data_IF_944937920718
#
_entry.id   IF_944937920718
#
_cell.length_a   1.000
_cell.length_b   1.000
_cell.length_c   1.000
_cell.angle_alpha   90.00
_cell.angle_beta   90.00
_cell.angle_gamma   90.00
#
_symmetry.space_group_name_H-M   'P 1'
#
loop_
_entity.id
_entity.type
_entity.pdbx_description
1 polymer ?
#
# COMPACT_ATOMS: atom_id res chain seq x y z
N UNK A 1 -20.19 -28.44 -38.18
CA UNK A 1 -19.77 -26.75 -37.60
C UNK A 1 -20.39 -26.98 -35.84
N UNK A 2 -20.95 -28.31 -35.64
CA UNK A 2 -20.87 -28.13 -34.40
C UNK A 2 -19.42 -28.72 -32.87
N UNK A 3 -18.25 -29.07 -33.11
CA UNK A 3 -17.73 -29.05 -32.62
C UNK A 3 -16.32 -28.07 -32.08
N UNK A 4 -16.26 -26.86 -32.87
CA UNK A 4 -15.98 -25.57 -32.89
C UNK A 4 -16.40 -25.11 -31.54
N UNK A 5 -17.44 -24.82 -31.35
CA UNK A 5 -18.18 -23.96 -30.84
C UNK A 5 -18.08 -24.76 -29.11
N UNK A 6 -18.01 -26.00 -28.79
CA UNK A 6 -17.65 -26.78 -27.28
C UNK A 6 -16.30 -26.21 -27.37
N UNK A 7 -14.88 -26.12 -27.70
CA UNK A 7 -14.18 -25.70 -27.61
C UNK A 7 -13.69 -24.28 -27.21
N UNK A 8 -14.62 -23.63 -27.76
CA UNK A 8 -14.49 -22.16 -27.49
C UNK A 8 -14.86 -21.74 -26.04
N UNK A 9 -15.90 -22.76 -25.81
CA UNK A 9 -16.74 -22.31 -24.10
C UNK A 9 -15.61 -22.99 -22.75
N UNK A 10 -14.92 -24.16 -23.60
CA UNK A 10 -13.97 -24.91 -22.64
C UNK A 10 -12.72 -23.97 -22.31
N UNK A 11 -12.17 -23.19 -23.25
CA UNK A 11 -11.03 -22.24 -23.01
C UNK A 11 -11.67 -21.10 -22.23
N UNK A 12 -12.62 -20.69 -22.67
CA UNK A 12 -12.92 -19.41 -21.61
C UNK A 12 -13.31 -19.57 -20.11
N UNK A 13 -13.81 -21.02 -19.95
CA UNK A 13 -13.98 -21.55 -18.51
C UNK A 13 -12.78 -21.31 -17.63
N UNK A 14 -11.34 -22.16 -17.96
CA UNK A 14 -9.87 -22.38 -17.71
C UNK A 14 -9.26 -21.12 -17.27
N UNK A 15 -9.58 -20.08 -18.07
CA UNK A 15 -8.77 -18.84 -18.11
C UNK A 15 -9.55 -17.86 -16.55
N UNK A 16 -10.91 -17.79 -16.28
CA UNK A 16 -11.51 -17.59 -15.24
C UNK A 16 -11.17 -18.13 -14.21
N UNK A 17 -11.13 -19.80 -14.34
CA UNK A 17 -10.73 -20.06 -12.82
C UNK A 17 -9.03 -20.32 -12.21
N UNK A 18 -8.44 -19.90 -13.38
CA UNK A 18 -6.79 -19.60 -12.59
C UNK A 18 -6.02 -18.48 -12.09
N UNK A 19 -7.01 -17.43 -12.32
CA UNK A 19 -6.95 -15.88 -11.24
C UNK A 19 -7.72 -16.31 -10.02
N UNK A 20 -8.47 -16.83 -9.79
CA UNK A 20 -8.85 -17.25 -8.26
C UNK A 20 -8.70 -18.02 -7.76
N UNK A 21 -7.37 -18.67 -7.93
CA UNK A 21 -6.68 -19.73 -7.75
C UNK A 21 -5.16 -19.03 -7.33
N UNK A 22 -4.70 -18.70 -8.41
CA UNK A 22 -3.53 -17.78 -8.00
C UNK A 22 -3.40 -17.09 -6.48
N UNK A 23 -4.53 -16.24 -6.96
CA UNK A 23 -4.74 -14.99 -5.68
C UNK A 23 -5.42 -15.62 -4.09
N UNK A 24 -6.15 -16.87 -4.22
CA UNK A 24 -6.70 -17.47 -3.10
C UNK A 24 -5.04 -18.24 -2.25
N UNK A 25 -4.15 -18.45 -3.13
CA UNK A 25 -2.53 -19.07 -2.68
C UNK A 25 -1.90 -18.20 -2.39
N UNK A 26 -2.28 -17.02 -2.60
CA UNK A 26 -0.71 -15.57 -2.44
C UNK A 26 -1.91 -15.23 -1.32
N UNK A 27 -2.64 -15.03 -0.86
CA UNK A 27 -3.40 -14.73 0.64
C UNK A 27 -2.86 -15.37 0.83
N UNK A 28 -3.23 -17.02 1.13
CA UNK A 28 -2.40 -18.10 2.04
C UNK A 28 -1.21 -17.90 2.63
N UNK A 29 -0.09 -17.51 1.84
CA UNK A 29 1.04 -17.78 2.24
C UNK A 29 1.40 -15.93 2.91
N UNK A 30 0.78 -14.97 2.60
CA UNK A 30 1.07 -13.76 3.25
C UNK A 30 0.11 -14.32 4.42
N UNK A 31 -0.74 -14.62 5.10
CA UNK A 31 -1.40 -14.87 6.41
C UNK A 31 -0.47 -16.20 7.03
N UNK A 32 0.00 -16.32 6.66
CA UNK A 32 1.40 -17.61 7.47
C UNK A 32 2.06 -16.61 7.95
N UNK A 33 3.06 -15.90 6.95
CA UNK A 33 3.82 -14.38 7.17
C UNK A 33 3.22 -13.25 8.56
N UNK A 34 2.30 -13.29 8.74
CA UNK A 34 1.40 -12.43 9.88
C UNK A 34 2.08 -12.46 11.08
N UNK A 35 3.23 -12.21 11.23
CA UNK A 35 4.06 -12.40 12.94
C UNK A 35 4.11 -10.93 13.18
N UNK A 36 3.91 -10.85 14.29
CA UNK A 36 4.25 -9.35 15.36
C UNK A 36 3.25 -8.62 15.27
N UNK A 37 3.98 -7.32 14.70
CA UNK A 37 2.74 -6.48 14.52
C UNK A 37 2.24 -6.42 12.82
N UNK A 38 2.89 -7.33 12.01
CA UNK A 38 1.84 -7.72 10.72
C UNK A 38 0.85 -8.52 11.58
N UNK A 39 0.64 -8.94 12.25
CA UNK A 39 -0.85 -9.53 13.27
C UNK A 39 -2.16 -8.68 12.62
N UNK A 40 -1.52 -7.46 12.99
CA UNK A 40 -3.01 -6.39 12.09
C UNK A 40 -2.86 -6.07 10.63
N UNK A 41 -2.48 -6.68 10.46
CA UNK A 41 -2.60 -6.14 8.73
C UNK A 41 -3.73 -7.24 8.45
N UNK A 42 -4.83 -6.76 8.10
CA UNK A 42 -6.34 -7.75 7.40
C UNK A 42 -6.07 -8.04 5.67
N UNK A 43 -6.06 -9.07 5.62
CA UNK A 43 -6.08 -9.25 4.21
C UNK A 43 -7.24 -9.19 3.55
N UNK A 44 -7.69 -8.49 2.48
CA UNK A 44 -8.79 -9.14 2.01
C UNK A 44 -9.44 -9.93 1.59
N UNK A 45 -10.74 -10.83 1.45
CA UNK A 45 -10.98 -11.97 0.63
C UNK A 45 -11.33 -11.51 -0.82
N UNK A 46 -11.38 -10.41 -1.46
CA UNK A 46 -11.12 -9.91 -2.49
C UNK A 46 -10.84 -8.60 -2.69
N UNK A 47 -9.53 -8.35 -3.74
CA UNK A 47 -8.96 -6.72 -3.79
C UNK A 47 -10.47 -5.90 -3.97
N UNK A 48 -10.42 -4.91 -3.34
CA UNK A 48 -10.66 -3.65 -3.33
C UNK A 48 -10.83 -2.73 -4.66
N UNK A 49 -11.33 -1.62 -5.00
CA UNK A 49 -11.16 -0.54 -5.79
C UNK A 49 -10.04 0.30 -4.73
N UNK A 50 -9.31 1.26 -5.66
CA UNK A 50 -8.74 2.35 -4.86
C UNK A 50 -8.98 3.35 -5.27
N UNK A 51 -9.38 4.58 -4.32
CA UNK A 51 -9.73 6.13 -5.00
C UNK A 51 -9.02 6.60 -6.29
N UNK A 52 -9.28 7.19 -6.75
CA UNK A 52 -8.79 8.33 -7.85
C UNK A 52 -8.47 9.81 -7.53
N UNK A 53 -9.04 9.74 -6.28
CA UNK A 53 -8.79 11.10 -5.48
C UNK A 53 -7.12 11.37 -5.30
N UNK A 54 -6.83 12.71 -6.21
CA UNK A 54 -5.54 13.40 -6.03
C UNK A 54 -5.32 14.25 -4.63
N UNK A 55 -3.55 13.88 -4.27
CA UNK A 55 -3.33 14.26 -3.18
C UNK A 55 -1.84 15.20 -3.96
N UNK A 56 -1.68 16.65 -3.57
CA UNK A 56 -0.54 17.44 -3.29
C UNK A 56 0.72 16.29 -3.78
N UNK A 57 1.40 16.89 -4.16
CA UNK A 57 3.21 16.88 -3.29
C UNK A 57 3.42 17.98 -2.83
N UNK A 58 5.41 17.91 -3.05
CA UNK A 58 5.66 19.05 -2.40
C UNK A 58 5.91 20.80 -2.83
N UNK A 59 5.19 20.03 -4.42
CA UNK A 59 6.04 21.66 -5.11
C UNK A 59 4.37 22.02 -4.87
N UNK A 60 3.05 21.27 -4.74
CA UNK A 60 1.66 21.57 -5.22
C UNK A 60 1.09 20.71 -6.31
N UNK A 61 2.06 20.03 -7.12
CA UNK A 61 1.17 19.45 -8.61
C UNK A 61 0.61 18.45 -7.75
N UNK A 62 -0.24 17.79 -8.59
CA UNK A 62 -1.49 16.77 -8.37
C UNK A 62 -0.83 15.46 -8.69
N UNK A 63 -1.01 14.44 -8.03
CA UNK A 63 -0.78 12.90 -8.08
C UNK A 63 -1.94 12.55 -7.56
N UNK A 64 -2.09 11.22 -7.99
CA UNK A 64 -3.03 10.45 -7.27
C UNK A 64 -2.16 8.94 -7.35
N UNK A 65 -3.24 7.55 -6.57
CA UNK A 65 -2.42 6.32 -6.94
C UNK A 65 -1.96 5.96 -7.88
N UNK A 66 -3.15 6.31 -9.25
CA UNK A 66 -2.94 5.87 -10.60
C UNK A 66 -1.56 5.97 -11.53
N UNK A 67 -0.91 6.83 -10.54
CA UNK A 67 0.19 7.07 -10.85
C UNK A 67 1.38 5.91 -10.66
N UNK A 68 0.95 4.88 -9.87
CA UNK A 68 1.96 3.75 -9.13
C UNK A 68 1.53 2.48 -10.01
N UNK A 69 0.61 2.68 -10.81
CA UNK A 69 0.04 1.34 -11.24
C UNK A 69 1.15 0.61 -12.09
N UNK A 70 1.29 -0.92 -11.84
CA UNK A 70 2.61 -1.74 -12.85
C UNK A 70 3.31 -1.90 -11.41
N UNK A 71 3.49 -1.58 -10.08
CA UNK A 71 3.98 -1.14 -8.63
C UNK A 71 3.45 -1.81 -7.88
N UNK A 72 3.97 -2.71 -6.99
CA UNK A 72 3.80 -2.35 -5.71
C UNK A 72 3.70 -1.45 -4.84
N UNK A 73 2.55 -0.96 -3.73
CA UNK A 73 2.79 0.31 -2.77
C UNK A 73 2.39 -0.23 -1.86
N UNK A 74 3.07 0.22 -0.86
CA UNK A 74 2.11 0.18 0.50
C UNK A 74 2.28 1.81 0.54
N UNK A 75 0.84 1.87 0.57
CA UNK A 75 0.13 3.70 1.11
C UNK A 75 0.28 4.01 2.41
N UNK A 76 0.79 5.03 3.50
CA UNK A 76 0.61 5.18 4.68
C UNK A 76 0.21 6.55 4.57
N UNK A 77 -1.01 6.36 5.26
CA UNK A 77 -1.72 8.05 6.07
C UNK A 77 -0.88 8.38 6.94
N UNK A 78 -0.89 9.41 7.77
CA UNK A 78 -0.07 10.24 9.25
C UNK A 78 -0.44 11.47 9.03
N UNK A 79 0.10 11.56 9.79
CA UNK A 79 -0.06 13.48 10.36
C UNK A 79 1.01 13.96 11.41
N UNK A 80 1.39 14.93 11.07
CA UNK A 80 2.98 15.86 11.84
C UNK A 80 2.79 15.47 13.28
N UNK A 81 1.14 15.58 13.47
CA UNK A 81 0.76 15.85 15.13
C UNK A 81 0.01 14.53 15.62
N UNK A 82 0.34 13.34 14.77
CA UNK A 82 0.14 12.39 15.47
C UNK A 82 1.25 10.83 15.67
N UNK A 83 1.39 10.96 17.01
CA UNK A 83 2.65 10.66 17.61
C UNK A 83 3.25 9.34 17.31
N UNK A 84 2.00 8.32 17.41
CA UNK A 84 2.33 6.97 16.93
C UNK A 84 2.65 6.83 15.39
N UNK A 85 2.23 8.07 14.45
CA UNK A 85 2.75 8.20 12.75
C UNK A 85 3.99 8.66 12.70
N UNK A 86 4.79 9.29 14.01
CA UNK A 86 6.11 9.92 14.11
C UNK A 86 6.43 8.83 14.65
N UNK A 87 6.24 7.48 15.09
CA UNK A 87 7.24 6.61 15.71
C UNK A 87 7.40 5.41 14.61
N UNK A 88 6.81 5.19 13.69
CA UNK A 88 6.68 4.51 12.62
C UNK A 88 7.52 5.21 11.57
N UNK A 89 7.24 6.00 11.60
CA UNK A 89 8.02 6.56 10.18
C UNK A 89 9.57 6.13 9.61
N UNK A 90 10.46 6.40 10.64
CA UNK A 90 11.63 6.31 10.86
C UNK A 90 11.53 4.26 9.81
N UNK A 91 10.94 3.69 10.75
CA UNK A 91 10.93 2.11 10.24
C UNK A 91 10.55 1.81 8.86
N UNK A 92 9.35 2.68 8.10
CA UNK A 92 8.84 2.89 6.56
C UNK A 92 10.35 3.22 5.83
N UNK A 93 11.04 4.50 6.51
CA UNK A 93 12.19 4.54 5.58
C UNK A 93 12.84 4.04 5.17
N UNK A 94 13.43 2.92 6.46
CA UNK A 94 13.95 1.70 6.19
C UNK A 94 13.49 0.54 5.26
N UNK A 95 12.02 0.24 5.84
CA UNK A 95 11.83 -0.26 4.65
C UNK A 95 11.83 -0.13 2.93
N UNK A 96 11.76 1.47 2.80
CA UNK A 96 11.57 2.12 1.61
C UNK A 96 12.91 1.36 0.84
N UNK A 97 14.12 2.06 2.08
CA UNK A 97 15.64 1.39 1.43
C UNK A 97 16.13 -0.21 1.49
N UNK A 98 15.31 -0.76 1.75
CA UNK A 98 15.77 -2.32 1.88
C UNK A 98 14.67 -3.03 1.00
N UNK A 99 13.49 -2.51 0.03
CA UNK A 99 12.71 -3.07 -0.84
C UNK A 99 12.40 -2.51 -1.68
N UNK A 100 12.51 -1.30 -1.50
CA UNK A 100 11.94 -0.16 -2.38
C UNK A 100 12.75 -0.06 -3.38
N UNK A 101 11.78 -0.02 -5.13
CA UNK A 101 13.12 -0.27 -5.98
C UNK A 101 11.71 0.10 -7.24
N UNK A 102 12.25 -0.86 -8.36
CA UNK A 102 10.84 -0.74 -9.86
C UNK A 102 10.00 -1.23 -9.15
N UNK A 103 9.63 -1.75 -8.14
CA UNK A 103 8.78 -3.00 -8.24
C UNK A 103 7.97 -2.35 -7.41
N UNK A 104 8.47 -1.76 -6.10
CA UNK A 104 7.60 -1.65 -4.70
C UNK A 104 8.04 -0.59 -4.45
N UNK A 105 7.14 0.47 -3.95
CA UNK A 105 7.41 1.66 -3.51
C UNK A 105 6.82 1.84 -1.76
N UNK A 106 7.19 2.60 -1.19
CA UNK A 106 6.31 2.92 0.10
C UNK A 106 5.94 4.81 -0.41
N UNK A 107 4.35 5.01 0.19
CA UNK A 107 4.08 6.40 -0.45
C UNK A 107 3.49 6.71 0.81
N UNK A 108 4.26 8.06 1.39
CA UNK A 108 3.58 8.37 2.59
C UNK A 108 2.78 9.87 2.48
N UNK A 109 1.16 10.00 2.64
CA UNK A 109 0.61 11.27 2.48
C UNK A 109 0.13 11.61 4.05
N UNK A 110 0.52 12.92 4.37
CA UNK A 110 0.18 13.44 5.28
C UNK A 110 -1.43 14.03 4.94
N UNK A 111 -2.36 13.70 6.19
CA UNK A 111 -3.65 13.64 5.67
C UNK A 111 -4.02 14.51 6.84
N UNK A 112 -5.00 15.70 6.52
CA UNK A 112 -5.81 16.62 7.29
C UNK A 112 -4.71 17.91 7.26
N UNK A 113 -4.61 19.00 8.57
CA UNK A 113 -3.65 19.96 8.93
C UNK A 113 -2.21 19.38 9.06
N UNK A 114 -1.26 19.85 8.25
CA UNK A 114 -0.06 19.42 8.01
C UNK A 114 0.79 20.59 7.02
N UNK A 115 1.41 21.38 7.89
CA UNK A 115 2.60 22.53 6.70
C UNK A 115 3.43 21.86 6.12
N UNK A 116 3.54 22.11 4.60
CA UNK A 116 5.22 21.56 4.03
C UNK A 116 6.15 21.46 4.81
N UNK A 117 6.16 22.84 5.78
CA UNK A 117 7.56 23.17 6.63
C UNK A 117 7.58 21.94 7.74
N UNK A 118 6.30 21.91 8.63
CA UNK A 118 6.40 21.16 9.41
C UNK A 118 6.96 19.39 8.73
N UNK A 119 6.16 19.08 7.51
CA UNK A 119 6.47 17.50 7.13
C UNK A 119 8.04 17.15 7.00
N UNK A 120 8.89 18.56 6.41
CA UNK A 120 9.82 18.87 5.82
C UNK A 120 11.10 18.95 7.45
N UNK A 121 10.64 19.77 8.73
CA UNK A 121 11.42 19.77 9.55
C UNK A 121 11.12 18.28 9.77
N UNK A 122 9.91 17.67 10.57
CA UNK A 122 9.93 16.48 11.20
C UNK A 122 11.06 15.28 9.85
N UNK A 123 11.13 15.59 8.79
CA UNK A 123 11.82 14.45 7.75
C UNK A 123 13.32 14.70 8.56
N UNK A 124 13.94 15.92 7.89
CA UNK A 124 15.13 15.97 8.51
C UNK A 124 15.46 15.96 10.16
N UNK A 125 14.85 16.28 10.62
CA UNK A 125 14.64 15.85 12.27
C UNK A 125 15.08 14.55 12.23
N UNK A 126 14.89 13.80 11.83
CA UNK A 126 14.91 12.27 11.62
C UNK A 126 15.21 11.26 10.66
N UNK A 127 15.89 12.14 9.42
CA UNK A 127 16.63 11.79 8.49
C UNK A 127 16.78 11.29 7.33
N UNK A 128 14.69 11.36 7.24
CA UNK A 128 14.09 10.75 6.39
C UNK A 128 14.44 11.15 5.14
N UNK A 129 14.72 10.95 3.80
CA UNK A 129 15.04 11.39 2.41
C UNK A 129 15.08 10.78 1.47
N UNK A 130 14.35 9.49 1.38
CA UNK A 130 13.48 8.36 0.67
C UNK A 130 12.63 8.33 0.48
N UNK A 131 11.67 8.88 1.51
CA UNK A 131 10.31 8.88 1.17
C UNK A 131 9.37 10.24 0.68
N UNK A 132 8.73 9.82 -0.07
CA UNK A 132 7.78 11.15 -0.24
C UNK A 132 6.96 12.10 0.56
N UNK A 133 6.97 13.62 0.11
CA UNK A 133 5.88 14.55 1.73
C UNK A 133 5.13 14.67 0.67
N UNK A 134 3.66 13.85 0.22
CA UNK A 134 2.79 14.34 -0.31
C UNK A 134 1.78 14.62 0.82
N UNK A 135 0.75 14.89 0.60
CA UNK A 135 -0.39 15.30 1.45
C UNK A 135 -1.94 15.70 0.57
N UNK A 136 -2.24 14.94 1.51
CA UNK A 136 -4.30 15.31 1.56
C UNK A 136 -5.18 16.07 2.53
N UNK A 137 -4.92 17.37 2.43
CA UNK A 137 -5.32 18.58 3.33
C UNK A 137 -6.62 18.70 3.52
N UNK A 138 -7.45 18.46 2.25
CA UNK A 138 -9.12 17.94 2.89
C UNK A 138 -9.39 17.18 3.18
N UNK A 139 -8.58 15.67 3.54
CA UNK A 139 -8.56 14.50 4.31
C UNK A 139 -9.60 14.05 3.02
N UNK A 140 -9.74 14.32 1.48
CA UNK A 140 -10.55 13.64 0.47
C UNK A 140 -10.39 12.26 0.28
N UNK A 141 -8.93 12.04 0.16
CA UNK A 141 -8.46 10.78 -0.44
C UNK A 141 -8.11 9.94 0.88
N UNK A 142 -8.18 10.32 1.89
CA UNK A 142 -8.22 9.31 3.46
C UNK A 142 -9.65 9.09 3.53
N UNK A 143 -11.10 9.81 3.88
CA UNK A 143 -12.02 9.74 3.70
C UNK A 143 -12.85 8.82 2.52
N UNK A 144 -12.39 8.26 1.41
CA UNK A 144 -12.89 7.80 0.16
C UNK A 144 -12.05 7.05 0.40
N UNK A 145 -10.59 6.44 0.65
CA UNK A 145 -10.09 5.18 1.48
C UNK A 145 -10.85 4.67 2.41
N UNK A 146 -11.88 5.59 3.14
CA UNK A 146 -12.35 5.15 4.61
C UNK A 146 -11.30 4.86 5.52
N UNK A 147 -9.95 5.93 5.52
CA UNK A 147 -9.39 5.95 6.87
C UNK A 147 -10.10 6.90 7.85
N UNK A 148 -10.40 6.08 9.15
CA UNK A 148 -11.02 6.48 9.94
C UNK A 148 -10.20 6.61 11.43
N UNK A 149 -8.70 6.56 11.38
CA UNK A 149 -7.69 6.83 12.08
C UNK A 149 -6.59 6.66 11.65
N UNK A 150 -5.54 7.27 12.44
CA UNK A 150 -3.98 7.20 12.08
C UNK A 150 -2.70 6.65 12.78
N UNK A 151 -2.12 5.82 12.32
CA UNK A 151 -1.80 5.72 11.30
C UNK A 151 -2.46 4.74 10.63
N UNK A 152 -2.59 4.41 8.93
CA UNK A 152 -3.04 3.69 8.55
C UNK A 152 -2.54 3.28 7.14
N UNK A 153 -2.48 1.95 6.67
CA UNK A 153 -1.64 1.62 6.15
C UNK A 153 -2.00 0.52 5.40
N UNK A 154 -2.11 0.91 3.80
CA UNK A 154 -2.46 0.44 2.61
C UNK A 154 -2.00 -0.34 2.04
N UNK A 155 -2.27 -1.87 1.54
CA UNK A 155 -1.43 -2.51 0.67
C UNK A 155 -2.05 -2.61 -0.45
N UNK A 156 -1.47 -1.92 -1.98
CA UNK A 156 -2.06 -1.75 -3.35
C UNK A 156 -1.32 -2.68 -4.11
N UNK A 157 -1.61 -3.73 -5.03
CA UNK A 157 -1.38 -4.24 -6.05
C UNK A 157 -0.76 -3.45 -7.46
N UNK A 158 0.04 -3.95 -8.34
CA UNK A 158 0.21 -3.19 -9.62
C UNK A 158 -0.87 -3.34 -10.50
N UNK A 159 -2.23 -3.75 -9.92
CA UNK A 159 -3.10 -3.82 -11.00
C UNK A 159 -4.06 -2.36 -10.07
N UNK A 160 -3.78 -1.67 -9.57
CA UNK A 160 -4.04 -0.68 -8.66
C UNK A 160 -5.30 -0.82 -7.93
N UNK A 161 -5.38 -2.11 -7.19
CA UNK A 161 -6.44 -2.45 -6.35
C UNK A 161 -5.69 -3.15 -4.61
N UNK A 162 -6.50 -2.24 -3.80
CA UNK A 162 -6.20 -2.51 -2.55
C UNK A 162 -6.62 -4.21 -1.83
N UNK A 163 -5.04 -5.20 -1.41
CA UNK A 163 -5.62 -5.81 -1.08
C UNK A 163 -5.35 -6.36 0.42
N UNK A 164 -4.87 -5.57 0.93
CA UNK A 164 -4.73 -5.21 2.55
C UNK A 164 -4.94 -4.33 3.27
N UNK A 165 -5.47 -3.79 4.73
CA UNK A 165 -5.37 -2.74 5.67
C UNK A 165 -4.50 -3.12 7.16
N UNK A 166 -3.49 -2.12 7.21
CA UNK A 166 -3.08 -2.13 8.33
C UNK A 166 -3.51 -0.92 9.63
N UNK A 167 -3.92 -0.64 10.45
CA UNK A 167 -4.90 -0.29 11.10
C UNK A 167 -4.09 0.11 12.56
N UNK A 168 -3.56 0.90 12.89
CA UNK A 168 -2.64 1.78 14.29
C UNK A 168 -0.68 1.91 13.49
N UNK A 169 0.12 2.05 14.27
CA UNK A 169 1.52 1.39 13.92
C UNK A 169 2.21 0.71 13.41
N UNK A 170 3.18 0.08 12.99
CA UNK A 170 4.17 -0.81 13.13
C UNK A 170 5.74 -0.76 12.99
N UNK A 171 6.20 -1.62 13.43
CA UNK A 171 7.26 -1.63 13.26
C UNK A 171 7.75 -2.25 11.27
N UNK A 172 7.78 -1.53 10.39
CA UNK A 172 7.82 -1.91 9.06
C UNK A 172 9.26 -2.45 8.91
N UNK A 173 10.14 -2.41 9.41
CA UNK A 173 11.76 -2.32 9.56
C UNK A 173 12.45 -3.96 10.11
N UNK A 174 11.05 -4.62 10.72
CA UNK A 174 11.05 -5.71 11.59
C UNK A 174 11.47 -6.83 10.85
N UNK A 175 11.86 -8.07 10.91
CA UNK A 175 11.73 -9.67 10.05
C UNK A 175 10.60 -9.63 9.49
N UNK A 176 9.67 -9.64 10.67
CA UNK A 176 8.50 -10.03 10.11
C UNK A 176 7.16 -9.48 8.73
N UNK A 177 7.97 -8.12 9.03
CA UNK A 177 7.28 -6.91 7.97
C UNK A 177 8.23 -7.39 6.27
N UNK A 178 9.05 -7.52 6.59
CA UNK A 178 10.49 -7.35 5.93
C UNK A 178 10.24 -8.40 4.58
N UNK A 179 9.91 -9.89 5.65
CA UNK A 179 9.65 -10.84 5.04
C UNK A 179 7.88 -11.18 4.46
N UNK A 180 7.68 -10.68 4.69
CA UNK A 180 6.04 -10.62 4.69
C UNK A 180 5.97 -9.88 3.07
N UNK A 181 6.02 -9.00 2.81
CA UNK A 181 6.55 -7.53 2.07
C UNK A 181 7.41 -8.32 1.05
N UNK A 182 8.85 -8.61 1.15
CA UNK A 182 9.07 -9.27 -0.08
C UNK A 182 8.95 -10.16 -0.57
N UNK A 183 8.09 -11.12 0.22
CA UNK A 183 7.25 -12.58 -0.60
C UNK A 183 5.92 -11.58 -0.97
N UNK A 184 5.44 -10.39 -0.76
CA UNK A 184 4.33 -9.99 -1.17
C UNK A 184 5.00 -9.78 -2.93
N UNK A 185 5.84 -8.84 -2.99
CA UNK A 185 6.62 -8.52 -4.06
C UNK A 185 6.79 -8.90 -5.42
N UNK A 186 7.69 -10.49 -4.59
CA UNK A 186 7.98 -11.59 -5.34
C UNK A 186 7.56 -12.45 -6.50
N UNK A 187 6.01 -12.46 -6.02
CA UNK A 187 5.04 -12.90 -6.24
C UNK A 187 4.36 -12.46 -7.47
N UNK A 188 5.68 -12.21 -8.21
CA UNK A 188 4.93 -11.47 -9.66
C UNK A 188 4.81 -12.38 -10.82
#
# INVERSE_FOLDING_TARGET
MRAIALIILYTALIAGANGTLAENTNNSVLNQLRQGDMQKLVLHAAPKRVSDIQFMTASGAKKSLDDYKGRFVLVNFWATWCAPCRAEMPSLSTLQSTIGGSDFDVVTIATGRNTPAAIKKFFNENGISNLPTYRDPKQKLARDMAVLGLPASILISPEGREIGRLLGDANWSDTAALNLLSAWVEKR
#
